data_IF_552788009552
#
_entry.id   IF_552788009552
#
_cell.length_a   1.000
_cell.length_b   1.000
_cell.length_c   1.000
_cell.angle_alpha   90.00
_cell.angle_beta   90.00
_cell.angle_gamma   90.00
#
_symmetry.space_group_name_H-M   'P 1'
#
loop_
_entity.id
_entity.type
_entity.pdbx_description
1 polymer ?
#
# COMPACT_ATOMS: atom_id res chain seq x y z
N UNK A 1 3.30 25.50 -9.00
CA UNK A 1 2.14 25.97 -8.68
C UNK A 1 1.27 25.77 -10.17
N UNK A 2 2.37 26.52 -11.60
CA UNK A 2 1.87 26.61 -12.77
C UNK A 2 1.80 25.79 -12.97
N UNK A 3 1.55 24.35 -13.07
CA UNK A 3 1.67 23.21 -13.56
C UNK A 3 1.23 22.11 -13.22
N UNK A 4 0.13 21.99 -12.14
CA UNK A 4 -0.62 21.27 -11.70
C UNK A 4 -1.78 22.08 -10.90
N UNK A 5 -2.92 21.71 -10.89
CA UNK A 5 -4.12 22.19 -10.55
C UNK A 5 -4.16 22.35 -8.61
N UNK A 6 -3.68 21.34 -8.23
CA UNK A 6 -4.22 21.41 -6.86
C UNK A 6 -2.92 22.63 -6.39
N UNK A 7 -2.02 22.60 -6.80
CA UNK A 7 -0.68 23.61 -6.67
C UNK A 7 -1.31 25.09 -6.81
N UNK A 8 -1.89 25.31 -8.14
CA UNK A 8 -2.59 26.39 -8.46
C UNK A 8 -3.88 27.04 -7.89
N UNK A 9 -4.26 26.06 -7.47
CA UNK A 9 -5.78 26.20 -6.61
C UNK A 9 -5.17 26.72 -5.35
N UNK A 10 -3.86 26.22 -4.45
CA UNK A 10 -3.33 26.72 -3.26
C UNK A 10 -2.74 27.93 -3.72
N UNK A 11 -1.82 27.76 -4.28
CA UNK A 11 -0.60 29.15 -4.59
C UNK A 11 -1.84 30.42 -4.64
N UNK A 12 -3.08 30.43 -4.89
CA UNK A 12 -4.00 31.45 -5.23
C UNK A 12 -4.61 31.68 -4.19
N UNK A 13 -4.86 30.75 -3.58
CA UNK A 13 -5.72 31.17 -2.24
C UNK A 13 -4.58 31.51 -1.05
N UNK A 14 -3.48 31.17 -1.23
CA UNK A 14 -2.56 31.90 -0.18
C UNK A 14 -1.06 33.02 -0.61
N UNK A 15 -1.91 33.34 -1.38
CA UNK A 15 -1.34 34.12 -2.91
C UNK A 15 0.47 34.08 -2.89
N UNK A 16 0.67 32.96 -3.21
CA UNK A 16 2.37 32.54 -3.19
C UNK A 16 2.41 32.61 -4.97
N UNK A 17 3.74 33.28 -5.18
CA UNK A 17 4.31 33.59 -6.07
C UNK A 17 4.13 32.30 -6.78
N UNK A 18 3.58 32.65 -7.97
CA UNK A 18 3.02 31.31 -9.69
C UNK A 18 4.68 31.34 -10.63
N UNK A 19 5.30 30.97 -10.84
CA UNK A 19 6.13 31.04 -11.74
C UNK A 19 5.79 29.60 -12.60
N UNK A 20 5.83 30.36 -14.22
CA UNK A 20 5.67 29.55 -15.18
C UNK A 20 6.77 29.00 -15.69
N UNK A 21 6.98 27.62 -16.01
CA UNK A 21 8.57 27.30 -16.69
C UNK A 21 8.16 26.58 -17.89
N UNK A 22 7.02 26.31 -18.31
CA UNK A 22 6.54 25.29 -19.27
C UNK A 22 5.37 26.34 -19.99
N UNK A 23 5.77 26.42 -21.44
CA UNK A 23 4.92 26.52 -22.59
C UNK A 23 4.33 25.86 -23.89
N UNK A 24 3.66 25.98 -24.46
CA UNK A 24 2.92 25.37 -25.81
C UNK A 24 4.32 25.60 -26.92
N UNK A 25 4.12 24.71 -27.51
CA UNK A 25 5.49 24.36 -28.34
C UNK A 25 5.39 25.55 -29.89
N UNK A 26 4.25 26.32 -29.94
CA UNK A 26 4.76 26.96 -30.91
C UNK A 26 4.66 28.37 -30.33
N UNK A 27 5.09 28.32 -29.17
CA UNK A 27 5.51 29.93 -29.00
C UNK A 27 7.31 30.00 -28.43
N UNK A 28 8.13 30.03 -29.73
CA UNK A 28 9.66 30.34 -28.95
C UNK A 28 9.68 31.41 -29.09
N UNK A 29 9.05 32.75 -29.27
CA UNK A 29 9.01 33.88 -28.86
C UNK A 29 8.67 34.34 -28.14
N UNK A 30 8.91 34.63 -26.94
CA UNK A 30 8.32 35.34 -25.46
C UNK A 30 7.87 37.00 -25.96
N UNK A 31 6.52 37.07 -25.76
CA UNK A 31 6.36 38.48 -25.05
C UNK A 31 4.99 38.50 -24.92
N UNK A 32 3.80 37.37 -24.88
CA UNK A 32 2.83 37.14 -24.51
C UNK A 32 2.76 35.76 -23.30
N UNK A 33 2.66 36.29 -22.09
CA UNK A 33 2.77 35.54 -21.23
C UNK A 33 0.96 35.33 -20.54
N UNK A 34 0.70 35.00 -21.31
CA UNK A 34 -1.16 34.65 -20.91
C UNK A 34 -1.75 33.03 -22.13
N UNK A 35 -0.78 32.15 -21.35
CA UNK A 35 -1.92 30.49 -21.51
C UNK A 35 -2.85 30.89 -20.49
N UNK A 36 -3.98 30.31 -20.23
CA UNK A 36 -4.94 30.06 -19.18
C UNK A 36 -4.09 28.85 -18.29
N UNK A 37 -3.51 29.71 -17.07
CA UNK A 37 -2.62 29.00 -15.72
C UNK A 37 -3.91 28.28 -15.01
N UNK A 38 -3.71 26.86 -14.91
CA UNK A 38 -2.07 26.31 -14.77
C UNK A 38 -2.21 25.72 -16.40
N UNK A 39 -0.33 25.41 -16.93
CA UNK A 39 -0.67 24.51 -18.05
C UNK A 39 -0.48 23.39 -17.62
N UNK A 40 -0.95 22.04 -17.54
CA UNK A 40 -1.05 20.54 -17.40
C UNK A 40 -0.59 19.88 -18.21
N UNK A 41 -0.50 20.34 -19.43
CA UNK A 41 -0.47 19.52 -20.51
C UNK A 41 0.83 19.00 -20.47
N UNK A 42 1.33 17.32 -21.11
CA UNK A 42 2.48 16.88 -20.66
C UNK A 42 3.81 17.20 -21.53
N UNK A 43 3.13 17.93 -22.97
CA UNK A 43 3.96 18.28 -24.06
C UNK A 43 4.12 19.84 -23.94
N UNK A 44 5.30 20.24 -24.31
CA UNK A 44 5.81 21.61 -24.04
C UNK A 44 7.15 21.77 -23.79
N UNK A 45 7.55 23.32 -24.39
CA UNK A 45 8.64 23.85 -23.88
C UNK A 45 9.21 24.64 -22.42
N UNK A 46 10.51 24.01 -22.25
CA UNK A 46 10.85 24.19 -21.03
C UNK A 46 11.47 25.92 -21.51
N UNK A 47 10.51 26.75 -20.47
CA UNK A 47 11.28 28.35 -20.48
C UNK A 47 11.22 28.46 -18.68
N UNK A 48 12.29 30.03 -18.90
CA UNK A 48 12.41 30.49 -17.52
C UNK A 48 13.48 29.59 -16.81
N UNK A 49 14.45 28.58 -17.32
CA UNK A 49 14.87 27.27 -16.62
C UNK A 49 16.42 27.38 -16.75
N UNK A 50 16.88 28.59 -17.05
CA UNK A 50 18.62 28.28 -17.41
C UNK A 50 19.04 27.75 -18.56
N UNK A 51 19.58 26.81 -18.49
CA UNK A 51 20.45 25.63 -19.66
C UNK A 51 19.24 24.40 -19.68
N UNK A 52 17.92 24.41 -19.10
CA UNK A 52 17.00 23.61 -20.05
C UNK A 52 16.32 24.68 -20.22
N UNK A 53 16.47 25.66 -20.30
CA UNK A 53 15.08 26.71 -21.79
C UNK A 53 15.53 26.97 -22.72
N UNK A 54 14.20 26.00 -23.43
CA UNK A 54 14.27 25.96 -25.10
C UNK A 54 14.52 24.19 -25.38
N UNK A 55 14.53 23.83 -24.34
CA UNK A 55 14.81 21.86 -24.57
C UNK A 55 13.14 21.48 -24.47
N UNK A 56 12.52 20.19 -25.30
CA UNK A 56 11.15 19.52 -24.73
C UNK A 56 11.31 19.11 -23.45
N UNK A 57 9.78 19.15 -22.87
CA UNK A 57 9.77 18.60 -21.61
C UNK A 57 10.38 17.17 -21.10
N UNK A 58 10.09 16.29 -22.44
CA UNK A 58 10.96 14.78 -22.06
C UNK A 58 12.62 14.82 -21.86
N UNK A 59 13.10 15.84 -23.13
CA UNK A 59 14.16 15.71 -22.97
C UNK A 59 14.84 16.50 -21.74
N UNK A 60 14.36 17.49 -21.08
CA UNK A 60 14.48 18.61 -19.88
C UNK A 60 14.07 17.58 -18.95
N UNK A 61 13.66 16.43 -18.67
CA UNK A 61 13.38 15.31 -17.59
C UNK A 61 14.66 14.80 -17.29
N UNK A 62 14.90 14.08 -18.64
CA UNK A 62 16.23 13.25 -18.65
C UNK A 62 17.54 13.98 -18.17
N UNK A 63 17.74 15.29 -18.56
CA UNK A 63 18.75 16.15 -18.46
C UNK A 63 18.80 16.47 -17.36
N UNK A 64 17.91 17.23 -16.81
CA UNK A 64 17.31 17.33 -15.18
C UNK A 64 17.73 15.78 -14.14
N UNK A 65 17.32 15.00 -14.18
CA UNK A 65 17.44 13.56 -13.17
C UNK A 65 19.46 13.86 -13.59
N UNK A 66 19.85 13.51 -14.92
CA UNK A 66 21.32 13.70 -15.09
C UNK A 66 21.98 14.50 -13.93
N UNK A 67 21.59 15.82 -14.11
CA UNK A 67 22.20 16.75 -13.59
C UNK A 67 22.44 16.55 -12.03
N UNK A 68 21.44 16.34 -11.42
CA UNK A 68 20.77 15.97 -9.90
C UNK A 68 21.62 14.79 -9.23
N UNK A 69 21.78 13.85 -9.97
CA UNK A 69 22.25 12.81 -9.80
C UNK A 69 20.83 11.76 -9.51
N UNK A 70 19.80 12.03 -10.10
CA UNK A 70 18.87 11.46 -9.28
C UNK A 70 18.55 9.96 -10.36
N UNK A 71 17.05 9.37 -9.55
CA UNK A 71 16.75 7.89 -10.58
C UNK A 71 15.11 8.15 -11.56
N UNK A 72 15.43 7.85 -12.33
CA UNK A 72 14.20 7.40 -13.23
C UNK A 72 13.35 6.38 -12.41
N UNK A 73 11.94 6.76 -11.81
CA UNK A 73 11.36 5.66 -11.39
C UNK A 73 9.63 6.00 -11.84
N UNK A 74 9.67 3.98 -12.33
CA UNK A 74 7.89 3.98 -12.15
C UNK A 74 6.89 3.65 -11.38
N UNK A 75 5.96 4.29 -11.29
CA UNK A 75 5.00 4.13 -10.05
C UNK A 75 3.84 3.81 -10.66
N UNK A 76 2.99 3.03 -10.00
CA UNK A 76 1.58 2.65 -9.74
C UNK A 76 0.54 3.42 -9.40
N UNK A 77 -0.55 3.49 -9.89
CA UNK A 77 -1.82 3.46 -8.83
C UNK A 77 -2.21 2.63 -8.29
N UNK A 78 -2.22 1.18 -8.93
CA UNK A 78 -2.64 0.22 -7.99
C UNK A 78 -2.03 -0.06 -6.90
N UNK A 79 -3.32 -0.57 -5.66
CA UNK A 79 -2.57 -0.90 -4.29
C UNK A 79 -2.40 -1.95 -4.25
N UNK A 80 -1.87 -2.46 -2.91
CA UNK A 80 -1.69 -4.06 -2.33
C UNK A 80 -3.50 -4.32 -1.96
N UNK A 81 -4.01 -5.67 -2.86
CA UNK A 81 -4.82 -6.50 -2.91
C UNK A 81 -5.42 -6.75 -0.86
N UNK A 82 -6.26 -5.82 -0.04
CA UNK A 82 -6.52 -5.77 1.17
C UNK A 82 -7.56 -7.43 0.96
N UNK A 83 -7.02 -8.59 1.39
CA UNK A 83 -8.31 -9.67 2.05
C UNK A 83 -8.43 -9.83 3.04
N UNK A 84 -8.01 -9.33 4.18
CA UNK A 84 -8.53 -9.56 5.26
C UNK A 84 -9.52 -8.68 5.54
N UNK A 85 -11.08 -9.23 6.15
CA UNK A 85 -12.39 -9.05 6.08
C UNK A 85 -12.64 -9.33 8.01
N UNK A 86 -12.92 -8.49 8.96
CA UNK A 86 -13.11 -8.63 10.38
C UNK A 86 -14.88 -9.22 10.45
N UNK A 87 -15.35 -10.18 9.32
CA UNK A 87 -16.72 -10.88 9.76
C UNK A 87 -16.14 -12.51 9.92
N UNK A 88 -17.22 -12.57 10.25
CA UNK A 88 -17.64 -14.24 10.86
C UNK A 88 -18.06 -15.41 9.41
N UNK A 89 -18.77 -14.92 8.52
CA UNK A 89 -19.06 -15.20 7.43
C UNK A 89 -18.07 -15.05 6.34
N UNK A 90 -16.81 -15.34 6.36
CA UNK A 90 -15.58 -15.57 5.54
C UNK A 90 -14.72 -16.91 5.63
N UNK A 91 -14.02 -17.15 4.73
CA UNK A 91 -12.87 -18.27 5.19
C UNK A 91 -12.05 -17.88 6.30
N UNK A 92 -11.74 -18.85 7.05
CA UNK A 92 -10.76 -18.73 8.53
C UNK A 92 -9.40 -18.52 7.68
N UNK A 93 -8.59 -17.18 7.62
CA UNK A 93 -6.97 -17.39 7.63
C UNK A 93 -6.22 -18.37 8.01
N UNK A 94 -5.70 -19.51 7.43
CA UNK A 94 -4.70 -20.37 8.26
C UNK A 94 -3.31 -19.86 8.49
N UNK A 95 -3.80 -19.35 9.39
CA UNK A 95 -2.29 -18.87 10.15
C UNK A 95 -2.55 -18.60 11.60
N UNK A 96 -1.10 -18.85 12.64
CA UNK A 96 -1.20 -19.03 13.49
C UNK A 96 -0.54 -17.75 14.25
N UNK A 97 -0.70 -17.04 15.19
CA UNK A 97 0.61 -16.24 16.04
C UNK A 97 0.93 -17.07 17.26
N UNK A 98 2.21 -17.41 17.34
CA UNK A 98 2.88 -18.27 18.39
C UNK A 98 2.89 -17.05 19.89
N UNK A 99 3.28 -17.51 20.87
CA UNK A 99 3.48 -16.76 22.27
C UNK A 99 5.32 -16.42 21.84
N UNK A 100 5.95 -16.95 20.98
CA UNK A 100 7.37 -16.59 20.61
C UNK A 100 7.31 -15.84 19.55
N UNK A 101 6.13 -14.85 19.26
CA UNK A 101 6.51 -13.57 18.59
C UNK A 101 6.59 -13.88 16.96
N UNK A 102 6.33 -15.12 16.47
CA UNK A 102 6.47 -15.71 15.37
C UNK A 102 5.13 -16.04 14.57
N UNK A 103 5.14 -16.06 13.20
CA UNK A 103 3.48 -16.02 12.77
C UNK A 103 3.79 -17.58 11.75
N UNK A 104 3.09 -18.34 11.70
CA UNK A 104 3.20 -19.62 11.08
C UNK A 104 2.30 -20.16 10.19
N UNK A 105 2.16 -20.72 8.92
CA UNK A 105 0.95 -21.09 8.63
C UNK A 105 0.41 -22.44 9.17
N UNK A 106 -0.52 -22.48 8.99
CA UNK A 106 -1.15 -23.79 9.32
C UNK A 106 -0.48 -25.10 7.83
N UNK A 107 -0.41 -26.74 9.46
CA UNK A 107 0.24 -27.31 7.98
C UNK A 107 -0.92 -27.99 6.77
N UNK A 108 -0.78 -28.10 5.95
CA UNK A 108 -2.20 -28.52 4.85
C UNK A 108 -2.76 -29.79 5.13
N UNK A 109 -2.03 -30.56 6.23
CA UNK A 109 -2.71 -31.77 6.56
C UNK A 109 -3.87 -31.26 7.44
N UNK A 110 -4.33 -30.03 7.77
CA UNK A 110 -5.20 -29.47 9.20
C UNK A 110 -6.04 -28.75 8.34
N UNK A 111 -5.74 -28.58 6.78
CA UNK A 111 -7.04 -28.10 6.00
C UNK A 111 -8.19 -29.13 5.46
N UNK A 112 -9.15 -28.68 5.31
CA UNK A 112 -9.69 -26.76 5.68
C UNK A 112 -9.88 -26.79 6.97
N UNK A 113 -9.55 -25.10 7.37
CA UNK A 113 -10.18 -24.77 8.78
C UNK A 113 -11.83 -24.55 8.79
N UNK A 114 -12.10 -25.19 9.32
CA UNK A 114 -13.56 -24.87 9.51
C UNK A 114 -13.79 -24.21 10.64
N UNK A 115 -14.95 -23.32 10.29
CA UNK A 115 -15.32 -21.80 11.13
C UNK A 115 -15.56 -22.93 12.80
N UNK A 116 -16.05 -22.40 13.80
CA UNK A 116 -16.76 -22.88 15.16
C UNK A 116 -18.70 -22.44 14.66
N UNK A 117 -19.44 -23.37 15.33
CA UNK A 117 -20.71 -22.97 15.17
C UNK A 117 -21.01 -22.42 16.22
N UNK A 118 -21.86 -21.02 16.00
CA UNK A 118 -21.98 -19.89 16.73
C UNK A 118 -23.61 -20.21 16.89
N UNK A 119 -24.30 -19.74 18.05
CA UNK A 119 -25.58 -19.46 17.68
C UNK A 119 -25.36 -17.22 17.93
N UNK A 120 -24.46 -16.67 17.58
CA UNK A 120 -24.60 -15.29 17.59
C UNK A 120 -23.84 -15.05 16.63
N UNK A 121 -24.07 -14.68 15.25
CA UNK A 121 -23.26 -14.36 14.39
C UNK A 121 -23.01 -12.56 14.00
N UNK A 122 -23.67 -11.81 14.65
CA UNK A 122 -24.05 -10.59 14.95
C UNK A 122 -22.55 -9.52 15.01
N UNK A 123 -22.12 -9.08 14.74
CA UNK A 123 -20.83 -7.84 15.07
C UNK A 123 -21.26 -7.12 16.26
N UNK A 124 -20.20 -7.91 17.36
CA UNK A 124 -20.04 -7.32 18.16
C UNK A 124 -19.39 -5.58 18.23
N UNK A 125 -19.84 -4.66 18.29
CA UNK A 125 -20.36 -3.16 17.61
C UNK A 125 -18.87 -2.32 18.47
N UNK A 126 -17.79 -3.16 19.13
CA UNK A 126 -16.49 -2.77 19.25
C UNK A 126 -15.92 -2.82 18.04
N UNK A 127 -16.27 -3.43 16.36
CA UNK A 127 -15.50 -3.52 15.32
C UNK A 127 -14.06 -4.67 15.34
N UNK A 128 -14.31 -5.84 16.41
CA UNK A 128 -13.38 -6.42 16.35
C UNK A 128 -14.45 -8.03 15.82
N UNK A 129 -13.62 -9.28 15.06
CA UNK A 129 -14.06 -10.11 14.71
C UNK A 129 -15.05 -10.32 15.64
N UNK A 130 -16.54 -11.18 15.35
CA UNK A 130 -16.71 -12.23 16.35
C UNK A 130 -16.15 -13.44 16.54
N UNK A 131 -15.30 -14.08 15.81
CA UNK A 131 -14.72 -14.74 15.94
C UNK A 131 -13.23 -14.68 17.00
N UNK A 132 -12.88 -13.93 17.61
CA UNK A 132 -12.24 -13.06 18.43
C UNK A 132 -12.61 -13.70 19.78
N UNK A 133 -13.83 -13.56 20.07
CA UNK A 133 -14.89 -13.68 20.94
C UNK A 133 -15.09 -15.26 21.50
N UNK A 134 -14.26 -16.07 20.57
CA UNK A 134 -14.68 -17.85 20.76
C UNK A 134 -13.51 -18.01 20.97
N UNK A 135 -12.75 -18.24 22.99
CA UNK A 135 -11.62 -18.50 23.12
C UNK A 135 -11.31 -20.02 23.22
N UNK A 136 -11.85 -21.20 22.85
CA UNK A 136 -11.42 -22.43 22.19
C UNK A 136 -11.34 -22.74 20.94
N UNK A 137 -11.83 -21.51 20.28
CA UNK A 137 -11.50 -21.88 18.80
C UNK A 137 -10.50 -21.05 18.29
N UNK A 138 -10.35 -19.92 18.90
CA UNK A 138 -8.82 -19.14 18.89
C UNK A 138 -7.24 -19.21 19.29
N UNK A 139 -7.58 -19.88 20.57
CA UNK A 139 -6.10 -20.27 21.47
C UNK A 139 -6.29 -21.83 20.63
N UNK A 140 -4.91 -22.01 20.20
CA UNK A 140 -4.64 -23.64 19.58
C UNK A 140 -3.02 -23.50 20.38
N UNK A 141 -2.62 -25.14 20.98
CA UNK A 141 -1.58 -25.44 20.99
C UNK A 141 -1.34 -26.38 19.89
N UNK A 142 0.38 -26.30 19.90
CA UNK A 142 0.62 -27.27 18.78
C UNK A 142 1.83 -27.08 18.90
N UNK A 143 2.97 -27.76 17.69
CA UNK A 143 4.36 -27.76 17.59
C UNK A 143 4.66 -27.37 15.92
N UNK A 144 5.80 -26.58 15.61
CA UNK A 144 6.14 -26.20 14.24
C UNK A 144 6.80 -27.60 13.79
N UNK A 145 6.46 -28.05 12.28
CA UNK A 145 7.22 -29.61 12.17
C UNK A 145 7.97 -28.51 11.05
N UNK A 146 9.04 -29.86 10.73
CA UNK A 146 10.49 -29.84 10.03
C UNK A 146 10.13 -28.90 8.31
N UNK A 147 8.98 -28.60 8.11
CA UNK A 147 9.04 -27.60 7.12
C UNK A 147 8.19 -25.80 7.34
N UNK A 148 8.12 -26.07 8.76
CA UNK A 148 8.01 -24.63 9.31
C UNK A 148 6.34 -24.19 9.39
N UNK A 149 5.36 -25.08 9.12
CA UNK A 149 3.79 -25.41 9.51
C UNK A 149 4.13 -25.98 10.65
N UNK A 150 2.63 -24.98 11.14
CA UNK A 150 1.77 -25.26 12.91
C UNK A 150 0.93 -26.19 12.36
N UNK A 151 1.66 -27.15 13.29
CA UNK A 151 0.46 -28.46 13.62
C UNK A 151 -0.67 -28.39 14.95
N UNK A 152 -1.42 -27.81 15.03
CA UNK A 152 -2.13 -28.15 16.15
C UNK A 152 -2.45 -29.57 16.94
N UNK A 153 -1.90 -30.02 17.82
CA UNK A 153 -1.74 -30.62 18.98
C UNK A 153 -1.62 -30.72 20.18
N UNK A 154 -2.51 -31.39 20.96
CA UNK A 154 -2.85 -31.61 22.10
C UNK A 154 -1.34 -31.87 22.98
N UNK A 155 -0.53 -32.75 22.44
CA UNK A 155 0.82 -33.35 22.87
C UNK A 155 1.46 -33.15 21.83
N UNK A 156 3.32 -32.95 22.67
CA UNK A 156 4.33 -32.58 21.67
C UNK A 156 4.60 -34.14 20.85
N UNK A 157 4.83 -34.13 19.76
CA UNK A 157 5.84 -35.49 19.18
C UNK A 157 7.37 -35.11 19.58
N UNK A 158 8.09 -36.68 19.75
CA UNK A 158 9.17 -36.32 20.02
C UNK A 158 9.91 -36.03 19.55
N UNK A 159 10.65 -34.71 20.05
CA UNK A 159 11.84 -34.06 19.82
C UNK A 159 11.15 -32.48 19.08
N UNK A 160 9.97 -32.41 19.57
CA UNK A 160 9.62 -30.99 19.25
C UNK A 160 8.73 -30.01 20.51
N UNK A 161 8.68 -29.29 20.49
CA UNK A 161 8.03 -28.19 21.94
C UNK A 161 6.96 -27.78 21.09
N UNK A 162 5.95 -28.32 22.12
CA UNK A 162 4.39 -27.74 22.46
C UNK A 162 4.77 -25.67 22.78
N UNK A 163 4.02 -25.29 21.59
CA UNK A 163 3.98 -23.91 21.49
C UNK A 163 2.10 -23.38 21.73
N UNK A 164 2.14 -22.62 22.18
CA UNK A 164 0.70 -21.77 22.13
C UNK A 164 0.87 -20.65 21.43
N UNK A 165 -0.66 -20.72 20.60
CA UNK A 165 -0.39 -19.63 19.73
C UNK A 165 -2.01 -19.71 19.51
N UNK A 166 -2.24 -18.29 18.81
CA UNK A 166 -3.52 -18.01 18.62
C UNK A 166 -3.88 -17.60 16.66
N UNK A 167 -5.20 -18.36 16.64
CA UNK A 167 -5.51 -18.48 15.01
C UNK A 167 -5.99 -16.77 14.76
N UNK A 168 -5.31 -16.64 13.30
CA UNK A 168 -5.96 -14.83 12.65
C UNK A 168 -7.33 -15.39 12.58
N UNK A 169 -7.82 -13.80 12.96
CA UNK A 169 -9.12 -13.47 13.50
C UNK A 169 -10.05 -11.99 12.57
#
# INVERSE_FOLDING_TARGET
PAHDERDFAFARKFSIKIKQVVTNLYMSDATEFQDDLPYTDKVGVVVSSNEFTGLDCEEAKQKIVAKVGGRITSTYKIKDWVFSRQRYWGEPIPVVHAENGKIYPLAESQLPLTLPEVEQYAPSGNGQSPLSNIPDWVNVTGYVNETGDFIVASEAREGFDLIKAKRET
#
